data_IF_732850955259
#
_entry.id   IF_732850955259
#
_cell.length_a   1.000
_cell.length_b   1.000
_cell.length_c   1.000
_cell.angle_alpha   90.00
_cell.angle_beta   90.00
_cell.angle_gamma   90.00
#
_symmetry.space_group_name_H-M   'P 1'
#
loop_
_entity.id
_entity.type
_entity.pdbx_description
1 polymer ?
#
# COMPACT_ATOMS: atom_id res chain seq x y z
N UNK A 1 -21.43 0.01 -39.77
CA UNK A 1 -21.23 0.04 -38.26
C UNK A 1 -22.05 -0.87 -37.59
N UNK A 2 -22.55 -1.58 -37.14
CA UNK A 2 -23.06 -2.40 -36.29
C UNK A 2 -22.80 -1.62 -35.01
N UNK A 3 -23.96 -0.99 -35.09
CA UNK A 3 -24.14 -0.49 -33.17
C UNK A 3 -24.78 -1.34 -32.40
N UNK A 4 -23.74 -2.07 -31.77
CA UNK A 4 -24.50 -2.82 -30.71
C UNK A 4 -24.98 -2.34 -29.57
N UNK A 5 -26.46 -2.63 -29.63
CA UNK A 5 -27.23 -2.08 -28.71
C UNK A 5 -27.21 -2.51 -27.31
N UNK A 6 -25.53 -1.86 -26.54
CA UNK A 6 -25.36 -2.83 -25.39
C UNK A 6 -26.34 -1.55 -24.10
N UNK A 7 -26.98 -2.74 -23.21
CA UNK A 7 -27.77 -2.13 -22.46
C UNK A 7 -26.93 -1.97 -20.86
N UNK A 8 -27.26 -0.93 -20.25
CA UNK A 8 -26.26 -0.57 -19.13
C UNK A 8 -26.40 -1.57 -17.87
N UNK A 9 -27.09 -2.18 -18.05
CA UNK A 9 -27.25 -3.37 -16.70
C UNK A 9 -25.80 -4.37 -17.53
N UNK A 10 -25.55 -4.71 -18.98
CA UNK A 10 -24.46 -5.95 -19.48
C UNK A 10 -23.30 -5.10 -18.85
N UNK A 11 -22.94 -3.70 -19.30
CA UNK A 11 -21.99 -2.82 -18.77
C UNK A 11 -21.69 -3.46 -17.38
N UNK A 12 -22.41 -2.80 -16.61
CA UNK A 12 -22.04 -3.04 -15.27
C UNK A 12 -21.50 -4.50 -14.87
N UNK A 13 -22.06 -5.30 -15.07
CA UNK A 13 -22.07 -7.38 -15.14
C UNK A 13 -21.30 -7.91 -15.50
N UNK A 14 -20.66 -6.64 -16.53
CA UNK A 14 -19.20 -7.01 -16.93
C UNK A 14 -18.15 -6.73 -16.44
N UNK A 15 -18.31 -6.00 -15.50
CA UNK A 15 -17.29 -4.83 -14.57
C UNK A 15 -17.10 -6.29 -13.47
N UNK A 16 -15.51 -6.38 -13.28
CA UNK A 16 -14.76 -6.55 -12.22
C UNK A 16 -14.96 -6.24 -11.01
N UNK A 17 -15.15 -4.70 -11.00
CA UNK A 17 -15.01 -4.39 -9.93
C UNK A 17 -16.49 -4.51 -9.21
N UNK A 18 -17.18 -4.47 -7.83
CA UNK A 18 -18.07 -4.86 -7.17
C UNK A 18 -18.57 -3.37 -7.08
N UNK A 19 -20.06 -3.41 -7.50
CA UNK A 19 -20.68 -2.11 -7.99
C UNK A 19 -22.33 -2.03 -7.32
N UNK A 20 -22.47 -1.22 -6.77
CA UNK A 20 -23.86 -0.89 -6.31
C UNK A 20 -24.03 -0.05 -6.60
N UNK A 21 -25.72 0.22 -7.15
CA UNK A 21 -26.64 1.77 -7.50
C UNK A 21 -27.45 1.71 -6.33
N UNK A 22 -27.41 3.34 -5.47
CA UNK A 22 -27.79 3.27 -4.31
C UNK A 22 -29.08 4.94 -5.13
N UNK A 23 -30.29 4.29 -5.17
CA UNK A 23 -30.79 6.30 -5.01
C UNK A 23 -30.97 6.71 -3.77
N UNK A 24 -31.38 8.34 -4.22
CA UNK A 24 -31.51 8.83 -3.49
C UNK A 24 -31.67 9.08 -1.44
N UNK A 25 -32.69 8.27 -1.58
CA UNK A 25 -33.13 7.67 -0.21
C UNK A 25 -31.56 6.85 0.62
N UNK A 26 -30.57 6.56 -0.20
CA UNK A 26 -30.04 5.75 0.54
C UNK A 26 -30.28 3.98 -0.13
N UNK A 27 -31.22 3.41 -0.71
CA UNK A 27 -31.77 2.33 -0.77
C UNK A 27 -30.60 1.43 -2.45
N UNK A 28 -30.77 0.27 -1.85
CA UNK A 28 -29.59 0.12 -3.21
C UNK A 28 -31.13 -0.30 -3.83
N UNK A 29 -30.61 -0.19 -5.33
CA UNK A 29 -31.44 -0.75 -6.38
C UNK A 29 -30.95 -1.12 -7.55
N UNK A 30 -29.80 -1.99 -7.19
CA UNK A 30 -29.10 -2.53 -8.40
C UNK A 30 -27.99 -2.99 -7.62
N UNK A 31 -27.64 -4.13 -8.09
CA UNK A 31 -25.98 -4.38 -7.85
C UNK A 31 -25.37 -5.19 -8.87
N UNK A 32 -24.23 -5.44 -8.78
CA UNK A 32 -23.67 -6.45 -10.40
C UNK A 32 -23.46 -7.58 -9.94
N UNK A 33 -22.51 -8.58 -10.80
CA UNK A 33 -22.67 -9.83 -10.30
C UNK A 33 -21.11 -10.24 -9.43
N UNK A 34 -20.03 -9.20 -9.82
CA UNK A 34 -18.70 -8.97 -9.14
C UNK A 34 -19.41 -8.62 -7.45
N UNK A 35 -20.33 -8.13 -7.31
CA UNK A 35 -20.63 -7.55 -6.02
C UNK A 35 -21.65 -8.76 -4.87
N UNK A 36 -22.28 -9.25 -5.66
CA UNK A 36 -22.90 -10.62 -5.62
C UNK A 36 -21.83 -12.01 -4.87
N UNK A 37 -20.91 -11.93 -6.22
CA UNK A 37 -20.03 -13.24 -6.37
C UNK A 37 -18.92 -12.81 -4.82
N UNK A 38 -18.76 -11.64 -4.90
CA UNK A 38 -17.78 -11.15 -3.36
C UNK A 38 -18.02 -11.69 -2.05
N UNK A 39 -19.92 -11.07 -2.28
CA UNK A 39 -20.63 -11.07 -0.95
C UNK A 39 -20.37 -12.80 -0.40
N UNK A 40 -21.00 -13.33 -1.51
CA UNK A 40 -20.75 -15.16 -1.42
C UNK A 40 -19.99 -15.60 -0.63
N UNK A 41 -18.35 -15.33 -1.21
CA UNK A 41 -16.96 -15.50 -0.87
C UNK A 41 -17.00 -15.07 0.53
N UNK A 42 -17.76 -14.57 1.05
CA UNK A 42 -17.76 -13.67 2.29
C UNK A 42 -18.40 -14.66 3.33
N UNK A 43 -19.81 -15.33 2.64
CA UNK A 43 -20.46 -16.42 3.07
C UNK A 43 -22.30 -15.87 3.15
N UNK A 44 -22.25 -14.83 2.61
CA UNK A 44 -23.41 -14.07 2.41
C UNK A 44 -24.43 -15.34 1.05
N UNK A 45 -25.19 -15.60 1.81
CA UNK A 45 -26.14 -16.68 0.53
C UNK A 45 -26.09 -15.73 -0.82
N UNK A 46 -26.26 -16.60 -2.12
CA UNK A 46 -26.39 -15.78 -3.45
C UNK A 46 -27.39 -15.49 -3.55
N UNK A 47 -28.29 -16.32 -2.76
CA UNK A 47 -30.06 -16.18 -2.82
C UNK A 47 -30.36 -14.98 -1.76
N UNK A 48 -29.64 -14.07 -1.39
CA UNK A 48 -29.85 -13.21 -0.38
C UNK A 48 -29.93 -11.74 -1.72
N UNK A 49 -31.61 -11.00 -0.94
CA UNK A 49 -31.80 -10.37 -2.03
C UNK A 49 -30.85 -8.38 -1.67
N UNK A 50 -30.14 -8.19 -2.45
CA UNK A 50 -29.47 -6.52 -2.11
C UNK A 50 -30.46 -5.42 -2.18
N UNK A 51 -31.24 -5.72 -2.91
CA UNK A 51 -32.22 -4.83 -3.63
C UNK A 51 -33.12 -4.44 -2.29
N UNK A 52 -33.55 -3.20 -2.41
CA UNK A 52 -34.44 -3.21 -1.39
C UNK A 52 -33.45 -2.75 0.17
N UNK A 53 -32.49 -2.84 0.44
CA UNK A 53 -31.64 -2.55 1.69
C UNK A 53 -31.05 -1.11 1.56
N UNK A 54 -30.84 -0.42 2.72
CA UNK A 54 -30.14 0.79 3.20
C UNK A 54 -28.76 0.86 3.15
N UNK A 55 -28.08 1.22 1.79
CA UNK A 55 -26.50 0.85 1.63
C UNK A 55 -25.62 2.38 2.97
N UNK A 56 -26.43 2.91 3.92
CA UNK A 56 -26.07 3.71 4.78
C UNK A 56 -25.86 2.74 6.08
N UNK A 57 -26.76 2.00 6.24
CA UNK A 57 -26.93 1.26 7.35
C UNK A 57 -25.71 0.16 7.10
N UNK A 58 -25.71 -0.64 5.97
CA UNK A 58 -23.98 -1.40 5.72
C UNK A 58 -22.93 -0.59 6.01
N UNK A 59 -22.71 0.59 5.44
CA UNK A 59 -21.56 1.26 5.08
C UNK A 59 -21.35 1.67 6.91
N UNK A 60 -22.38 1.89 7.49
CA UNK A 60 -22.08 1.76 9.17
C UNK A 60 -21.19 0.90 10.01
N UNK A 61 -22.11 -0.15 9.57
CA UNK A 61 -21.67 -1.81 10.10
C UNK A 61 -20.51 -2.10 9.59
N UNK A 62 -20.17 -1.27 8.65
CA UNK A 62 -18.62 -1.46 7.65
C UNK A 62 -17.35 -0.82 7.93
N UNK A 63 -17.86 0.77 8.39
CA UNK A 63 -16.89 1.61 8.69
C UNK A 63 -16.43 1.70 10.07
N UNK A 64 -17.14 0.52 11.11
CA UNK A 64 -16.12 0.98 12.43
C UNK A 64 -16.49 1.88 13.43
N UNK A 65 -15.75 2.23 14.12
CA UNK A 65 -15.51 3.47 14.56
C UNK A 65 -15.59 5.08 14.09
N UNK A 66 -15.39 5.40 12.55
CA UNK A 66 -15.34 6.33 11.91
C UNK A 66 -16.93 7.30 12.11
N UNK A 67 -17.21 7.90 12.49
CA UNK A 67 -18.43 8.25 12.45
C UNK A 67 -18.53 9.35 10.99
N UNK A 68 -17.12 9.95 10.77
CA UNK A 68 -16.92 10.95 9.59
C UNK A 68 -17.37 10.40 8.15
N UNK A 69 -17.00 9.03 8.30
CA UNK A 69 -17.04 8.12 6.86
C UNK A 69 -18.81 8.79 6.42
N UNK A 70 -19.50 8.18 7.47
CA UNK A 70 -21.04 7.74 7.15
C UNK A 70 -21.92 9.38 6.86
N UNK A 71 -20.86 10.87 7.18
CA UNK A 71 -21.04 12.44 7.12
C UNK A 71 -20.96 12.33 5.43
N UNK A 72 -19.33 11.74 4.76
CA UNK A 72 -18.88 11.57 3.63
C UNK A 72 -19.63 11.08 2.45
N UNK A 73 -19.85 10.07 3.07
CA UNK A 73 -20.53 9.67 1.58
C UNK A 73 -22.57 10.23 1.77
N UNK A 74 -22.72 10.58 2.70
CA UNK A 74 -24.57 10.94 3.08
C UNK A 74 -24.04 12.60 2.28
N UNK A 75 -22.50 13.30 1.91
CA UNK A 75 -22.52 14.43 1.58
C UNK A 75 -22.28 14.14 -0.17
N UNK A 76 -22.11 12.49 -0.52
CA UNK A 76 -21.82 12.34 -1.75
C UNK A 76 -23.64 12.14 -2.34
N UNK A 77 -24.46 11.01 -1.30
CA UNK A 77 -25.22 11.11 -1.99
C UNK A 77 -26.50 12.62 -2.14
N UNK A 78 -26.32 13.25 -1.37
CA UNK A 78 -26.79 14.75 -1.54
C UNK A 78 -26.50 15.81 -2.59
N UNK A 79 -24.84 15.46 -3.27
CA UNK A 79 -24.32 16.41 -4.40
C UNK A 79 -23.61 17.39 -4.12
N UNK A 80 -23.41 17.38 -2.37
CA UNK A 80 -22.61 18.34 -2.02
C UNK A 80 -20.83 17.74 -2.08
N UNK A 81 -20.88 16.54 -2.42
CA UNK A 81 -19.18 15.85 -2.64
C UNK A 81 -19.53 15.54 -4.06
N UNK A 82 -18.59 15.53 -4.92
CA UNK A 82 -18.28 14.91 -6.35
C UNK A 82 -17.81 13.09 -6.15
N UNK A 83 -16.90 13.11 -5.14
CA UNK A 83 -16.37 12.07 -4.77
C UNK A 83 -15.88 11.79 -3.58
N UNK A 84 -15.96 10.32 -3.26
CA UNK A 84 -15.60 9.83 -2.02
C UNK A 84 -14.80 8.86 -2.24
N UNK A 85 -13.87 8.41 -1.19
CA UNK A 85 -12.75 7.07 -0.85
C UNK A 85 -12.26 7.19 0.12
N UNK A 86 -12.41 5.71 1.10
CA UNK A 86 -11.64 5.74 1.56
C UNK A 86 -11.34 4.27 2.07
N UNK A 87 -10.16 3.78 2.64
CA UNK A 87 -9.87 2.26 2.78
C UNK A 87 -10.74 1.68 4.07
N UNK A 88 -10.92 0.85 4.15
CA UNK A 88 -11.25 -0.13 5.60
C UNK A 88 -10.75 -1.63 5.44
N UNK A 89 -10.54 -2.23 6.62
CA UNK A 89 -10.24 -3.87 7.40
C UNK A 89 -11.43 -4.16 7.47
N UNK A 90 -12.34 -5.20 6.66
CA UNK A 90 -13.21 -6.24 7.26
C UNK A 90 -12.33 -6.89 8.56
N UNK A 91 -13.49 -6.34 9.29
CA UNK A 91 -13.12 -7.62 10.96
C UNK A 91 -14.12 -8.58 10.72
N UNK A 92 -15.30 -8.77 9.92
CA UNK A 92 -16.18 -9.68 9.46
C UNK A 92 -15.41 -11.17 9.23
N UNK A 93 -14.11 -11.16 8.28
CA UNK A 93 -13.73 -12.15 7.82
C UNK A 93 -12.83 -12.57 7.92
N UNK A 94 -12.48 -13.65 8.18
CA UNK A 94 -11.46 -14.78 8.84
C UNK A 94 -10.84 -15.40 7.12
N UNK A 95 -9.57 -14.97 6.82
CA UNK A 95 -8.80 -13.94 7.11
C UNK A 95 -9.01 -12.86 6.83
N UNK A 96 -8.97 -11.63 7.40
CA UNK A 96 -9.52 -10.28 7.24
C UNK A 96 -8.57 -9.32 6.24
N UNK A 97 -9.88 -8.94 5.24
CA UNK A 97 -8.95 -8.30 3.99
C UNK A 97 -9.46 -7.19 3.82
N UNK A 98 -8.62 -6.01 3.46
CA UNK A 98 -8.46 -4.91 2.89
C UNK A 98 -9.40 -4.31 1.88
N UNK A 99 -10.29 -3.73 2.50
CA UNK A 99 -11.29 -2.93 0.71
C UNK A 99 -11.26 -1.25 0.90
N UNK A 100 -11.46 -0.91 -0.38
CA UNK A 100 -11.27 0.58 -0.96
C UNK A 100 -12.99 0.35 -1.20
N UNK A 101 -13.48 1.24 -0.93
CA UNK A 101 -15.06 2.28 -1.09
C UNK A 101 -14.54 3.23 -2.03
N UNK A 102 -15.32 3.54 -3.23
CA UNK A 102 -15.81 4.80 -3.76
C UNK A 102 -17.00 5.18 -3.73
N UNK A 103 -17.62 6.38 -3.25
CA UNK A 103 -18.61 6.74 -4.05
C UNK A 103 -18.97 7.86 -4.95
N UNK A 104 -19.86 7.87 -6.06
CA UNK A 104 -19.70 9.03 -7.00
C UNK A 104 -21.50 9.28 -6.94
N UNK A 105 -21.51 10.15 -6.98
CA UNK A 105 -23.49 11.03 -7.41
C UNK A 105 -23.45 10.54 -9.02
N UNK A 106 -25.00 10.14 -8.54
CA UNK A 106 -25.48 9.62 -9.90
C UNK A 106 -26.53 10.49 -10.32
N UNK A 107 -26.04 11.39 -11.43
CA UNK A 107 -26.58 12.82 -11.59
C UNK A 107 -27.38 12.66 -13.60
N UNK A 108 -28.33 12.82 -13.89
CA UNK A 108 -28.54 13.10 -15.33
C UNK A 108 -27.87 14.48 -16.34
N UNK A 109 -27.26 15.07 -15.29
CA UNK A 109 -26.64 15.98 -16.26
C UNK A 109 -25.60 16.43 -14.94
N UNK A 110 -24.55 17.94 -15.44
CA UNK A 110 -23.65 17.92 -14.37
C UNK A 110 -24.04 18.97 -13.24
N UNK A 111 -25.19 19.29 -13.81
CA UNK A 111 -26.17 20.83 -12.79
C UNK A 111 -27.66 20.32 -11.79
N UNK A 112 -28.16 19.07 -13.08
CA UNK A 112 -28.47 18.20 -12.03
C UNK A 112 -28.72 17.51 -10.39
N UNK A 113 -29.72 18.01 -9.67
CA UNK A 113 -29.91 17.14 -8.43
C UNK A 113 -29.40 15.93 -8.72
N UNK A 114 -28.66 15.33 -7.57
CA UNK A 114 -28.41 13.81 -7.93
C UNK A 114 -29.58 13.04 -7.11
N UNK A 115 -29.53 12.10 -8.18
CA UNK A 115 -30.46 10.44 -8.11
C UNK A 115 -30.23 9.84 -7.44
N UNK A 116 -29.09 9.47 -7.04
CA UNK A 116 -28.63 8.67 -6.29
C UNK A 116 -27.00 8.57 -6.48
N UNK A 117 -26.49 7.39 -5.64
CA UNK A 117 -24.93 7.19 -6.35
C UNK A 117 -24.62 6.05 -6.20
N UNK A 118 -23.38 5.62 -6.96
CA UNK A 118 -22.84 4.23 -7.60
C UNK A 118 -21.31 4.27 -6.23
N UNK A 119 -21.50 2.88 -5.77
CA UNK A 119 -20.58 2.48 -4.88
C UNK A 119 -19.83 1.52 -5.34
N UNK A 120 -18.33 1.91 -5.48
CA UNK A 120 -17.85 0.75 -6.22
C UNK A 120 -17.34 0.49 -4.93
N UNK A 121 -16.53 -1.17 -4.59
CA UNK A 121 -15.45 -1.47 -3.80
C UNK A 121 -14.72 -2.69 -4.26
N UNK A 122 -13.30 -2.75 -4.13
CA UNK A 122 -12.67 -2.97 -4.34
C UNK A 122 -12.16 -3.64 -3.38
N UNK A 123 -10.99 -4.62 -3.51
CA UNK A 123 -10.44 -5.70 -2.76
C UNK A 123 -9.24 -5.90 -2.71
N UNK A 124 -8.53 -4.98 -2.00
CA UNK A 124 -7.19 -4.28 -2.25
C UNK A 124 -6.06 -4.61 -1.31
N UNK A 125 -6.65 -6.04 -0.79
CA UNK A 125 -5.23 -6.85 0.55
C UNK A 125 -4.66 -7.20 -0.63
N UNK A 126 -4.38 -7.41 -1.68
CA UNK A 126 -2.75 -7.83 -2.46
C UNK A 126 -1.82 -6.87 -2.38
N UNK A 127 -2.56 -5.69 -2.77
CA UNK A 127 -1.59 -4.38 -2.89
C UNK A 127 -1.04 -3.82 -1.78
N UNK A 128 -2.29 -4.27 -0.32
CA UNK A 128 -1.41 -3.85 0.84
C UNK A 128 -0.57 -4.94 1.56
N UNK A 129 -0.96 -5.75 1.26
CA UNK A 129 0.61 -6.68 1.29
C UNK A 129 1.84 -6.49 0.69
N UNK A 130 1.50 -6.45 -0.67
CA UNK A 130 3.07 -6.26 -1.46
C UNK A 130 3.66 -4.62 -1.07
N UNK A 131 2.79 -3.64 -0.12
CA UNK A 131 3.10 -2.04 0.22
C UNK A 131 3.74 -2.72 1.33
N UNK A 132 3.49 -4.04 2.34
CA UNK A 132 3.83 -4.09 3.41
C UNK A 132 5.05 -4.82 3.22
N UNK A 133 5.64 -5.45 2.06
CA UNK A 133 6.45 -6.53 2.37
C UNK A 133 7.46 -5.62 1.43
N UNK A 134 7.27 -4.49 0.52
CA UNK A 134 8.02 -3.68 -0.02
C UNK A 134 8.59 -2.61 1.43
N UNK A 135 7.66 -2.37 2.11
CA UNK A 135 8.29 -1.70 3.61
C UNK A 135 9.15 -2.22 4.02
N UNK A 136 8.96 -3.72 4.82
CA UNK A 136 10.04 -4.29 5.50
C UNK A 136 11.16 -4.63 4.75
N UNK A 137 11.43 -5.09 2.82
CA UNK A 137 12.48 -5.22 2.03
C UNK A 137 13.41 -3.47 2.12
N UNK A 138 13.10 -2.67 2.35
CA UNK A 138 13.27 -1.18 2.02
C UNK A 138 13.79 -1.29 3.84
N UNK A 139 13.34 -1.25 5.03
CA UNK A 139 13.53 -1.16 5.98
C UNK A 139 14.67 -2.48 6.44
N UNK A 140 15.14 -3.22 5.41
CA UNK A 140 16.09 -4.41 5.86
C UNK A 140 17.48 -3.94 4.82
N UNK A 141 17.23 -3.02 4.32
CA UNK A 141 18.60 -1.87 3.44
C UNK A 141 19.08 -1.27 4.89
N UNK A 142 19.49 -1.80 5.34
CA UNK A 142 20.38 -0.68 6.27
C UNK A 142 21.77 -0.17 5.90
N UNK A 143 21.46 1.12 5.24
CA UNK A 143 22.01 2.27 5.14
C UNK A 143 22.96 2.95 6.24
N UNK A 144 24.25 2.59 6.44
CA UNK A 144 24.75 3.31 7.16
C UNK A 144 24.55 4.85 7.78
N UNK A 145 23.32 5.35 7.75
CA UNK A 145 23.35 6.78 8.47
C UNK A 145 23.14 7.36 9.18
N UNK A 146 23.76 8.36 9.71
CA UNK A 146 23.93 8.90 11.13
C UNK A 146 25.00 8.68 11.49
N UNK A 147 25.47 9.01 12.78
CA UNK A 147 26.73 9.62 13.41
C UNK A 147 26.89 8.14 14.35
N UNK A 148 28.17 7.60 14.11
CA UNK A 148 28.59 6.44 14.08
C UNK A 148 29.29 6.64 15.83
N UNK A 149 28.83 6.20 16.90
CA UNK A 149 29.77 6.62 18.12
C UNK A 149 30.94 5.68 17.86
N UNK A 150 31.99 6.11 17.58
CA UNK A 150 33.26 5.53 17.73
C UNK A 150 34.39 5.89 18.59
N UNK A 151 35.65 5.28 19.03
CA UNK A 151 36.24 5.32 20.05
C UNK A 151 37.47 6.14 19.97
N UNK A 152 37.85 6.84 20.06
CA UNK A 152 38.43 8.42 19.69
C UNK A 152 39.80 7.53 19.79
N UNK A 153 40.38 6.59 20.71
CA UNK A 153 41.37 6.00 20.94
C UNK A 153 41.58 4.70 20.06
N UNK A 154 41.02 3.97 19.77
CA UNK A 154 41.16 2.44 19.46
C UNK A 154 40.13 2.13 17.87
N UNK A 155 39.06 3.27 17.76
CA UNK A 155 38.51 3.66 16.60
C UNK A 155 37.66 2.50 16.27
N UNK A 156 37.73 1.39 17.23
CA UNK A 156 36.66 0.23 17.67
C UNK A 156 35.29 1.65 17.42
N UNK A 157 33.81 0.93 16.80
CA UNK A 157 32.61 0.89 16.85
C UNK A 157 31.66 0.83 17.74
N UNK A 158 30.97 1.16 18.61
CA UNK A 158 29.93 0.87 19.47
C UNK A 158 28.31 0.62 18.60
N UNK A 159 28.00 -0.24 18.70
CA UNK A 159 26.80 -0.96 18.24
C UNK A 159 25.69 -1.00 19.07
N UNK A 160 24.28 -1.11 18.81
CA UNK A 160 23.20 -1.22 19.20
C UNK A 160 23.23 -1.44 20.55
N UNK A 161 23.91 -3.22 20.93
CA UNK A 161 23.73 -3.69 21.90
C UNK A 161 25.31 -2.82 23.23
N UNK A 162 25.27 -1.99 22.53
CA UNK A 162 26.44 -1.12 23.26
C UNK A 162 27.80 -1.94 23.96
N UNK A 163 27.94 -2.73 22.23
CA UNK A 163 29.39 -3.65 22.27
C UNK A 163 30.37 -2.75 21.46
N UNK A 164 31.13 -2.98 21.33
CA UNK A 164 32.82 -2.70 20.84
C UNK A 164 33.49 -3.43 19.72
N UNK A 165 32.97 -2.76 18.66
CA UNK A 165 33.68 -3.61 17.67
C UNK A 165 34.69 -3.07 16.51
N UNK A 166 35.18 -4.11 16.12
CA UNK A 166 36.23 -3.40 15.01
C UNK A 166 35.23 -2.80 13.85
N UNK A 167 35.91 -1.67 12.89
CA UNK A 167 35.08 -1.44 11.79
C UNK A 167 34.93 -2.19 10.39
N UNK A 168 35.74 -2.78 10.65
CA UNK A 168 35.09 -4.53 9.70
C UNK A 168 34.11 -4.83 10.32
N UNK A 169 34.23 -6.10 11.46
CA UNK A 169 33.05 -6.73 11.55
C UNK A 169 31.70 -5.71 11.73
N UNK A 170 31.79 -4.54 12.27
CA UNK A 170 30.83 -3.32 12.53
C UNK A 170 29.95 -3.53 10.95
N UNK A 171 30.87 -3.40 9.67
CA UNK A 171 30.51 -3.22 8.24
C UNK A 171 29.96 -4.25 7.93
N UNK A 172 31.06 -5.67 8.08
CA UNK A 172 29.97 -6.48 7.43
C UNK A 172 28.67 -6.91 8.16
N UNK A 173 28.76 -6.57 9.32
CA UNK A 173 27.01 -7.46 10.02
C UNK A 173 26.38 -5.99 9.72
N UNK A 174 26.61 -4.58 8.95
CA UNK A 174 25.63 -3.82 9.14
C UNK A 174 25.43 -3.26 7.61
N UNK A 175 26.47 -3.92 7.03
CA UNK A 175 26.17 -3.58 5.23
C UNK A 175 26.39 -4.47 4.51
N UNK A 176 26.69 -5.58 4.88
CA UNK A 176 27.31 -6.66 3.64
C UNK A 176 28.25 -6.68 2.75
N UNK A 177 29.32 -5.88 3.65
CA UNK A 177 30.52 -5.63 2.85
C UNK A 177 31.17 -6.73 3.41
N UNK A 178 32.03 -7.44 2.38
CA UNK A 178 33.20 -8.44 2.42
C UNK A 178 35.01 -7.33 2.31
N UNK A 179 36.06 -7.74 2.76
CA UNK A 179 36.94 -6.88 3.01
C UNK A 179 37.89 -7.91 2.52
N UNK A 180 38.76 -7.16 1.69
CA UNK A 180 40.17 -7.69 1.29
C UNK A 180 41.06 -6.87 1.65
N UNK A 181 42.35 -7.56 1.87
CA UNK A 181 43.70 -7.18 2.60
C UNK A 181 44.29 -6.61 1.75
N UNK A 182 44.95 -5.58 1.60
CA UNK A 182 46.15 -4.78 0.89
C UNK A 182 46.87 -3.57 1.62
N UNK A 183 48.01 -4.02 1.70
CA UNK A 183 48.84 -2.30 1.48
C UNK A 183 48.73 -1.28 0.88
N UNK A 184 48.19 -0.15 2.11
CA UNK A 184 48.45 1.03 1.14
C UNK A 184 49.99 1.80 0.88
N UNK A 185 50.24 2.11 -0.09
CA UNK A 185 51.81 2.65 -0.56
C UNK A 185 52.63 3.21 0.26
N UNK A 186 51.75 4.03 1.07
CA UNK A 186 52.64 4.90 2.29
C UNK A 186 52.96 3.67 3.95
N UNK A 187 51.94 2.88 4.41
CA UNK A 187 52.36 1.86 4.90
C UNK A 187 53.33 1.06 4.02
N UNK A 188 53.49 0.89 3.14
CA UNK A 188 54.92 -0.27 2.06
C UNK A 188 55.80 0.85 2.46
N UNK A 189 55.93 2.28 1.99
CA UNK A 189 56.97 2.67 2.43
C UNK A 189 57.82 2.83 3.81
N UNK A 190 56.74 2.81 4.70
CA UNK A 190 57.04 2.82 6.13
C UNK A 190 57.57 1.66 6.42
N UNK A 191 56.88 0.38 6.56
CA UNK A 191 57.44 -1.26 7.21
C UNK A 191 58.15 -1.71 5.80
N UNK A 192 58.55 -0.99 4.96
CA UNK A 192 59.27 -2.12 3.52
C UNK A 192 60.01 -0.91 2.78
N UNK A 193 60.61 -0.24 3.44
CA UNK A 193 61.27 0.64 2.73
C UNK A 193 62.25 0.28 1.18
N UNK A 194 62.99 -0.84 1.54
CA UNK A 194 63.52 -1.08 0.64
C UNK A 194 63.00 -1.24 -0.33
N UNK A 195 61.70 -1.99 -0.96
CA UNK A 195 60.75 -1.96 -1.73
C UNK A 195 60.10 -0.75 -2.36
N UNK A 196 59.70 0.53 -1.91
CA UNK A 196 59.03 1.70 -1.87
C UNK A 196 59.97 1.84 -3.44
N UNK A 197 60.68 1.68 -3.77
CA UNK A 197 60.83 2.01 -5.41
C UNK A 197 59.59 1.42 -6.17
N UNK A 198 59.30 0.57 -6.32
CA UNK A 198 58.84 -0.36 -7.24
C UNK A 198 57.43 0.66 -6.89
N UNK A 199 57.02 1.35 -6.73
CA UNK A 199 55.57 2.29 -6.19
C UNK A 199 55.87 3.36 -7.12
N UNK A 200 57.23 3.73 -7.34
CA UNK A 200 57.66 4.91 -8.13
C UNK A 200 57.29 4.66 -9.63
N UNK A 201 57.39 3.02 -9.93
CA UNK A 201 57.21 2.81 -11.50
C UNK A 201 55.52 3.31 -11.73
N UNK A 202 55.47 4.17 -13.26
CA UNK A 202 53.82 3.87 -13.74
C UNK A 202 53.52 2.80 -14.18
N UNK A 203 52.73 2.15 -14.00
CA UNK A 203 52.00 1.33 -14.55
C UNK A 203 51.13 1.64 -15.48
N UNK A 204 51.53 1.54 -16.56
CA UNK A 204 51.31 2.27 -17.98
C UNK A 204 49.98 1.22 -18.78
N UNK A 205 49.18 1.40 -18.19
CA UNK A 205 47.55 0.70 -18.90
C UNK A 205 47.20 1.65 -20.17
#
# INVERSE_FOLDING_TARGET
>A
LHTLDISYHELIHAMKQCIAVVDAGGVIISVNHAWIQSAYDEGVPQSFNWVGINFMQIADALSGEDEQDLDRLQAVLQGISTYYRNEFRSSCIQPSRWFQIEAFPLRNGAREEPRGMIVCLSDISRSKQLENDLMIALSQIRTLRGLLPICAVCKRIRDDDDLWNSIESFLQKHAHTEFTHDICPDCIRRLYPKYSSILDTPTHQ
#
